data_IF_276251421757
#
_entry.id   IF_276251421757
#
_cell.length_a   1.000
_cell.length_b   1.000
_cell.length_c   1.000
_cell.angle_alpha   90.00
_cell.angle_beta   90.00
_cell.angle_gamma   90.00
#
_symmetry.space_group_name_H-M   'P 1'
#
loop_
_entity.id
_entity.type
_entity.pdbx_description
1 polymer ?
#
# COMPACT_ATOMS: atom_id res chain seq x y z
N UNK A 1 13.49 3.83 -15.39
CA UNK A 1 13.41 5.33 -15.65
C UNK A 1 13.19 6.71 -14.34
N UNK A 2 14.31 7.59 -13.95
CA UNK A 2 13.63 8.33 -12.95
C UNK A 2 12.73 9.44 -13.50
N UNK A 3 11.66 8.99 -14.35
CA UNK A 3 10.28 10.05 -15.03
C UNK A 3 9.65 10.20 -13.82
N UNK A 4 9.94 11.09 -13.66
CA UNK A 4 8.33 11.37 -12.49
C UNK A 4 7.46 10.92 -12.74
N UNK A 5 6.31 9.66 -11.97
CA UNK A 5 5.03 9.44 -12.22
C UNK A 5 4.25 9.76 -10.80
N UNK A 6 2.76 10.25 -10.91
CA UNK A 6 2.50 10.24 -9.83
C UNK A 6 1.02 9.12 -9.58
N UNK A 7 1.09 7.95 -10.62
CA UNK A 7 0.36 6.97 -10.36
C UNK A 7 -0.29 5.98 -9.04
N UNK A 8 0.91 6.54 -7.68
CA UNK A 8 0.92 6.04 -6.64
C UNK A 8 -0.43 7.16 -5.90
N UNK A 9 -0.86 6.25 -4.69
CA UNK A 9 -1.49 6.42 -4.15
C UNK A 9 -1.30 7.77 -3.14
N UNK A 10 -2.16 9.32 -2.49
CA UNK A 10 -1.75 10.37 -2.08
C UNK A 10 -0.45 11.33 -3.37
N UNK A 11 -0.47 11.20 -4.62
CA UNK A 11 0.64 11.93 -5.13
C UNK A 11 -0.43 12.61 -6.21
N UNK A 12 -1.90 12.47 -5.97
CA UNK A 12 -2.68 13.78 -6.99
C UNK A 12 -2.08 14.75 -6.50
N UNK A 13 -2.47 15.77 -7.76
CA UNK A 13 -2.16 17.53 -7.84
C UNK A 13 -0.86 17.93 -7.57
N UNK A 14 0.03 17.24 -7.77
CA UNK A 14 1.57 17.92 -7.50
C UNK A 14 2.24 18.46 -8.83
N UNK A 15 2.77 19.62 -8.61
CA UNK A 15 3.48 20.49 -10.22
C UNK A 15 4.69 18.76 -10.68
N UNK A 16 3.98 18.39 -11.60
CA UNK A 16 5.02 17.19 -12.24
C UNK A 16 6.22 18.05 -12.72
N UNK A 17 5.72 19.07 -13.57
CA UNK A 17 6.85 20.24 -14.42
C UNK A 17 8.19 20.53 -13.60
N UNK A 18 7.97 21.00 -12.25
CA UNK A 18 8.76 21.08 -11.18
C UNK A 18 9.56 20.20 -10.76
N UNK A 19 8.55 19.30 -10.29
CA UNK A 19 9.36 17.81 -9.53
C UNK A 19 10.43 17.07 -10.63
N UNK A 20 10.46 17.25 -11.87
CA UNK A 20 11.01 16.71 -12.96
C UNK A 20 11.93 17.37 -12.86
N UNK A 21 11.96 18.79 -13.36
CA UNK A 21 12.74 19.34 -13.60
C UNK A 21 14.31 19.23 -12.30
N UNK A 22 13.58 19.19 -11.25
CA UNK A 22 14.84 19.18 -9.74
C UNK A 22 15.19 17.72 -10.18
N UNK A 23 14.72 16.62 -10.43
CA UNK A 23 15.16 14.89 -10.59
C UNK A 23 16.01 15.30 -11.97
N UNK A 24 16.01 15.65 -12.86
CA UNK A 24 16.57 15.60 -14.14
C UNK A 24 17.92 16.63 -13.95
N UNK A 25 17.83 17.52 -13.17
CA UNK A 25 19.25 18.82 -12.99
C UNK A 25 19.95 17.66 -11.84
N UNK A 26 19.33 16.55 -10.96
CA UNK A 26 20.19 15.90 -10.25
C UNK A 26 20.71 14.55 -10.24
N UNK A 27 20.52 14.11 -11.60
CA UNK A 27 20.45 13.07 -12.19
C UNK A 27 21.75 12.74 -12.49
N UNK A 28 22.84 11.84 -12.50
CA UNK A 28 24.36 11.71 -13.30
C UNK A 28 24.07 11.83 -14.58
N UNK A 29 25.27 11.85 -15.16
CA UNK A 29 25.42 11.96 -16.47
C UNK A 29 25.73 10.53 -17.22
N UNK A 30 26.21 10.01 -16.14
CA UNK A 30 26.07 7.94 -16.42
C UNK A 30 24.86 7.62 -16.39
N UNK A 31 24.02 8.04 -15.22
CA UNK A 31 22.69 7.45 -15.45
C UNK A 31 21.78 7.99 -16.13
N UNK A 32 21.80 8.93 -16.72
CA UNK A 32 21.36 9.62 -17.85
C UNK A 32 21.34 8.93 -19.06
N UNK A 33 22.68 8.84 -19.30
CA UNK A 33 22.61 7.54 -20.50
C UNK A 33 22.83 6.66 -20.60
N UNK A 34 22.24 5.72 -18.87
CA UNK A 34 21.97 4.37 -19.07
C UNK A 34 20.59 4.72 -19.62
N UNK A 35 19.71 5.34 -18.53
CA UNK A 35 18.19 5.49 -18.77
C UNK A 35 17.91 5.97 -20.81
N UNK A 36 18.86 6.81 -21.30
CA UNK A 36 18.38 7.17 -22.57
C UNK A 36 18.59 5.58 -23.46
N UNK A 37 19.82 4.84 -22.98
CA UNK A 37 19.85 3.73 -23.85
C UNK A 37 19.19 2.77 -23.84
N UNK A 38 17.99 2.84 -22.35
CA UNK A 38 16.69 1.84 -22.41
C UNK A 38 16.10 2.35 -23.25
N UNK A 39 15.29 3.65 -23.30
CA UNK A 39 14.76 4.33 -23.74
C UNK A 39 14.74 4.21 -25.23
N UNK A 40 15.87 4.35 -26.30
CA UNK A 40 16.44 4.32 -27.22
C UNK A 40 15.77 2.34 -27.82
N UNK A 41 16.23 1.63 -27.06
CA UNK A 41 16.00 0.34 -27.23
C UNK A 41 14.35 -0.19 -26.89
N UNK A 42 13.38 0.37 -26.06
CA UNK A 42 11.69 0.51 -26.35
C UNK A 42 11.34 1.29 -27.32
N UNK A 43 11.81 2.08 -27.94
CA UNK A 43 11.75 2.83 -29.20
C UNK A 43 11.80 1.99 -30.07
N UNK A 44 13.53 1.64 -30.39
CA UNK A 44 13.49 0.66 -31.65
C UNK A 44 12.22 -0.76 -31.65
N UNK A 45 11.75 -1.01 -30.21
CA UNK A 45 11.23 -1.88 -30.16
C UNK A 45 9.24 -2.15 -30.78
N UNK A 46 9.26 -0.32 -30.17
CA UNK A 46 8.33 0.05 -30.95
C UNK A 46 8.17 0.28 -32.15
N UNK A 47 9.01 0.69 -33.00
CA UNK A 47 9.49 0.70 -33.89
C UNK A 47 9.36 -0.87 -34.83
N UNK A 48 9.76 -1.85 -34.17
CA UNK A 48 9.74 -2.82 -34.93
C UNK A 48 8.08 -3.62 -34.85
N UNK A 49 7.80 -3.72 -33.60
CA UNK A 49 6.35 -3.89 -33.60
C UNK A 49 4.84 -3.09 -34.47
N UNK A 50 5.34 -1.62 -34.79
CA UNK A 50 4.55 -0.81 -35.76
C UNK A 50 4.72 -1.25 -37.20
N UNK A 51 6.26 -1.41 -37.41
CA UNK A 51 6.61 -1.92 -39.05
C UNK A 51 5.94 -3.43 -39.46
N UNK A 52 5.85 -4.75 -38.03
CA UNK A 52 4.91 -5.41 -38.41
C UNK A 52 3.28 -5.51 -38.34
N UNK A 53 2.90 -4.44 -37.91
CA UNK A 53 1.22 -3.93 -37.75
C UNK A 53 1.40 -3.67 -38.89
N UNK A 54 1.96 -2.70 -39.45
CA UNK A 54 1.75 -2.65 -40.79
C UNK A 54 1.56 -3.38 -42.56
N UNK A 55 2.68 -4.44 -42.02
CA UNK A 55 2.65 -5.64 -43.08
C UNK A 55 1.55 -6.55 -42.58
N UNK A 56 0.75 -6.33 -41.89
CA UNK A 56 -0.83 -7.11 -41.37
C UNK A 56 -1.55 -7.04 -42.62
N UNK A 57 -2.21 -7.60 -43.23
CA UNK A 57 -3.33 -7.80 -44.58
C UNK A 57 -4.53 -7.25 -43.66
N UNK A 58 -5.82 -7.17 -44.10
CA UNK A 58 -7.05 -7.01 -43.94
C UNK A 58 -7.51 -8.54 -43.16
N UNK A 59 -6.95 -9.52 -44.19
CA UNK A 59 -7.97 -10.74 -44.12
C UNK A 59 -7.18 -11.21 -42.93
N UNK A 60 -5.94 -11.27 -42.61
CA UNK A 60 -5.12 -12.31 -41.44
C UNK A 60 -5.37 -10.94 -40.07
N UNK A 61 -6.07 -9.55 -40.13
CA UNK A 61 -6.76 -8.99 -38.80
C UNK A 61 -7.68 -9.54 -38.98
N UNK A 62 -8.89 -9.82 -40.05
CA UNK A 62 -10.37 -10.09 -39.26
C UNK A 62 -9.78 -11.87 -38.87
N UNK A 63 -9.22 -12.37 -39.36
CA UNK A 63 -9.15 -14.07 -38.80
C UNK A 63 -8.45 -13.83 -37.34
N UNK A 64 -7.69 -12.78 -37.20
CA UNK A 64 -6.99 -12.61 -35.91
C UNK A 64 -8.33 -12.49 -35.01
N UNK A 65 -8.69 -11.36 -35.33
CA UNK A 65 -9.94 -10.84 -34.99
C UNK A 65 -10.91 -11.97 -34.18
N UNK A 66 -11.98 -12.84 -34.76
CA UNK A 66 -12.11 -14.13 -35.15
C UNK A 66 -11.78 -15.15 -34.06
N UNK A 67 -10.52 -15.48 -34.13
CA UNK A 67 -9.76 -16.11 -33.40
C UNK A 67 -9.59 -15.73 -31.73
N UNK A 68 -9.60 -14.13 -31.38
CA UNK A 68 -9.82 -13.57 -30.12
C UNK A 68 -10.98 -13.75 -29.66
N UNK A 69 -11.70 -13.17 -30.39
CA UNK A 69 -13.58 -13.66 -30.13
C UNK A 69 -13.97 -14.86 -29.55
N UNK A 70 -13.70 -15.97 -30.33
CA UNK A 70 -13.65 -17.28 -29.87
C UNK A 70 -12.75 -17.58 -28.70
N UNK A 71 -11.78 -16.74 -28.14
CA UNK A 71 -10.95 -16.88 -27.00
C UNK A 71 -11.56 -16.46 -25.83
N UNK A 72 -11.91 -15.00 -26.32
CA UNK A 72 -13.36 -14.05 -25.02
C UNK A 72 -14.11 -15.11 -24.62
N UNK A 73 -15.17 -15.32 -25.92
CA UNK A 73 -16.31 -16.01 -25.25
C UNK A 73 -15.90 -17.54 -24.77
N UNK A 74 -14.75 -17.81 -25.17
CA UNK A 74 -14.43 -19.01 -24.38
C UNK A 74 -14.35 -18.66 -22.62
N UNK A 75 -13.53 -17.50 -22.50
CA UNK A 75 -13.06 -17.34 -20.98
C UNK A 75 -14.12 -16.26 -20.20
N UNK A 76 -15.07 -15.97 -21.45
CA UNK A 76 -16.52 -15.41 -20.54
C UNK A 76 -17.65 -16.55 -20.04
N UNK A 77 -17.56 -17.37 -20.87
CA UNK A 77 -18.10 -18.71 -20.89
C UNK A 77 -17.52 -19.50 -19.05
N UNK A 78 -16.33 -19.73 -19.34
CA UNK A 78 -15.79 -19.83 -17.69
C UNK A 78 -15.46 -18.88 -16.66
N UNK A 79 -16.61 -17.64 -16.89
CA UNK A 79 -16.14 -16.63 -15.53
C UNK A 79 -16.77 -17.16 -14.23
N UNK A 80 -16.02 -17.68 -13.37
CA UNK A 80 -16.68 -17.78 -12.11
C UNK A 80 -17.01 -16.39 -11.31
N UNK A 81 -17.64 -16.46 -10.44
CA UNK A 81 -17.74 -14.81 -10.24
C UNK A 81 -18.65 -15.42 -8.45
N UNK A 82 -18.63 -16.76 -8.47
CA UNK A 82 -19.24 -17.10 -6.85
C UNK A 82 -18.14 -16.63 -5.48
N UNK A 83 -17.32 -16.52 -6.23
CA UNK A 83 -15.79 -16.37 -5.14
C UNK A 83 -15.44 -14.74 -4.52
N UNK A 84 -15.19 -14.70 -3.53
CA UNK A 84 -15.52 -13.74 -2.90
C UNK A 84 -13.87 -13.31 -2.51
N UNK A 85 -13.02 -12.95 -3.33
CA UNK A 85 -11.61 -13.03 -3.49
C UNK A 85 -10.99 -11.14 -2.63
N UNK A 86 -10.09 -11.13 -1.97
CA UNK A 86 -9.99 -9.97 -1.20
C UNK A 86 -8.70 -9.33 -1.34
N UNK A 87 -7.82 -8.56 -2.06
CA UNK A 87 -6.77 -7.99 -1.97
C UNK A 87 -6.42 -7.54 -0.75
N UNK A 88 -5.41 -7.22 -0.16
CA UNK A 88 -5.04 -6.54 0.95
C UNK A 88 -3.82 -6.20 1.24
N UNK A 89 -3.36 -4.85 0.96
CA UNK A 89 -2.42 -3.84 1.21
C UNK A 89 -2.03 -2.62 2.19
N UNK A 90 -0.85 -2.93 2.96
CA UNK A 90 -0.85 -2.39 4.48
C UNK A 90 -0.46 -1.05 3.88
N UNK A 91 -0.95 0.34 4.73
CA UNK A 91 -0.67 1.68 4.23
C UNK A 91 0.50 1.62 4.36
N UNK A 92 1.33 2.30 3.63
CA UNK A 92 2.91 2.64 3.87
C UNK A 92 3.67 1.78 4.47
N UNK A 93 3.99 0.78 4.34
CA UNK A 93 3.98 -0.20 5.57
C UNK A 93 5.07 -0.05 6.42
N UNK A 94 6.84 -0.11 5.61
CA UNK A 94 7.64 0.21 6.42
C UNK A 94 7.53 1.44 7.30
N UNK A 95 7.03 2.74 6.34
CA UNK A 95 7.09 4.08 7.06
C UNK A 95 6.16 3.89 8.03
N UNK A 96 4.98 3.43 7.85
CA UNK A 96 4.06 3.16 9.19
C UNK A 96 4.44 2.34 10.33
N UNK A 97 5.33 1.16 9.87
CA UNK A 97 5.77 0.93 11.26
C UNK A 97 6.98 1.81 12.06
N UNK A 98 7.89 2.42 11.47
CA UNK A 98 8.96 3.19 11.88
C UNK A 98 7.78 4.18 12.39
N UNK A 99 7.04 5.06 12.09
CA UNK A 99 6.20 6.01 12.66
C UNK A 99 5.41 5.36 13.78
N UNK A 100 4.86 3.99 14.23
CA UNK A 100 4.38 3.46 14.96
C UNK A 100 5.57 3.67 16.51
N UNK A 101 6.58 3.17 16.25
CA UNK A 101 8.11 3.47 16.84
C UNK A 101 8.32 4.28 17.37
N UNK A 102 8.34 5.57 16.37
CA UNK A 102 8.60 6.78 16.99
C UNK A 102 7.83 7.53 16.80
N UNK A 103 6.96 7.88 17.80
CA UNK A 103 5.26 9.16 17.33
C UNK A 103 6.40 10.24 16.84
N UNK A 104 7.62 11.28 16.63
CA UNK A 104 7.81 12.28 16.35
C UNK A 104 7.62 12.18 14.75
N UNK A 105 7.90 11.11 13.95
CA UNK A 105 8.01 10.45 12.79
C UNK A 105 6.72 10.67 12.23
N UNK A 106 5.87 10.54 12.77
CA UNK A 106 4.07 11.30 12.04
C UNK A 106 3.67 12.70 11.76
N UNK A 107 4.60 13.69 12.52
CA UNK A 107 3.90 14.97 11.98
C UNK A 107 5.15 15.18 10.89
N UNK A 108 6.25 14.73 10.49
CA UNK A 108 7.55 14.97 10.05
C UNK A 108 7.51 14.43 8.74
N UNK A 109 7.42 14.82 7.24
CA UNK A 109 7.79 14.05 5.86
C UNK A 109 9.20 12.65 5.99
N UNK A 110 8.82 11.70 6.17
CA UNK A 110 10.21 10.65 5.86
C UNK A 110 9.94 9.68 5.14
N UNK A 111 11.11 8.93 5.05
CA UNK A 111 11.02 7.82 4.01
C UNK A 111 12.23 6.71 4.78
N UNK A 112 11.48 5.28 4.21
CA UNK A 112 12.50 4.09 4.47
C UNK A 112 13.52 3.76 3.90
N UNK A 113 14.75 3.85 4.11
CA UNK A 113 16.18 3.68 3.24
C UNK A 113 17.05 4.25 3.40
N UNK A 114 17.80 4.68 2.20
CA UNK A 114 19.04 5.25 3.05
C UNK A 114 19.68 6.43 2.08
N UNK A 115 20.63 7.11 2.60
CA UNK A 115 20.96 8.45 1.26
C UNK A 115 22.14 7.83 -0.25
N UNK A 116 22.09 6.81 -0.18
CA UNK A 116 22.81 6.37 -1.60
C UNK A 116 22.39 5.32 -1.85
N UNK A 117 22.51 5.16 -3.14
CA UNK A 117 21.89 3.65 -4.49
C UNK A 117 22.62 2.42 -3.82
N UNK A 118 23.96 2.23 -3.02
CA UNK A 118 24.47 1.44 -3.37
C UNK A 118 24.89 0.14 -2.84
N UNK A 119 23.61 -0.42 -2.03
CA UNK A 119 23.14 -1.99 -2.20
C UNK A 119 21.75 -1.73 -1.96
N UNK A 120 20.90 -2.35 -2.35
CA UNK A 120 19.46 -3.07 -2.89
C UNK A 120 18.33 -2.17 -1.92
N UNK A 121 18.91 -0.78 -1.38
CA UNK A 121 17.27 -0.31 -0.86
C UNK A 121 17.66 1.05 -1.53
N UNK A 122 16.94 1.53 -2.98
CA UNK A 122 15.85 2.36 -3.34
C UNK A 122 14.82 2.77 -1.95
N UNK A 123 14.45 3.97 -2.18
CA UNK A 123 13.62 4.33 -1.00
C UNK A 123 12.46 3.61 -1.02
N UNK A 124 12.25 2.36 0.13
CA UNK A 124 11.72 1.56 -0.03
C UNK A 124 10.06 1.66 0.35
N UNK A 125 9.83 3.06 0.92
CA UNK A 125 8.65 3.50 1.00
C UNK A 125 8.50 4.67 1.62
N UNK A 126 7.82 5.86 1.49
CA UNK A 126 7.82 7.06 1.90
C UNK A 126 6.67 7.05 2.35
N UNK A 127 6.23 7.88 3.73
CA UNK A 127 4.94 8.57 4.49
C UNK A 127 4.36 9.37 3.19
N UNK A 128 2.47 9.46 3.72
CA UNK A 128 2.15 10.47 3.27
C UNK A 128 2.40 11.77 2.82
N UNK A 129 3.10 11.97 3.99
CA UNK A 129 3.29 13.64 4.16
C UNK A 129 5.07 14.00 3.07
N UNK A 130 5.51 13.11 2.96
CA UNK A 130 6.43 12.79 1.77
C UNK A 130 6.07 12.66 0.32
N UNK A 131 5.20 12.41 0.27
CA UNK A 131 4.11 11.84 -1.43
C UNK A 131 3.76 12.72 -1.57
N UNK A 132 3.56 14.04 -0.51
CA UNK A 132 3.01 15.63 -0.75
C UNK A 132 4.06 16.52 -1.48
N UNK A 133 5.24 15.98 -1.36
CA UNK A 133 6.53 16.85 -1.86
C UNK A 133 6.96 15.77 -2.92
N UNK A 134 6.43 14.89 -3.85
CA UNK A 134 6.93 14.22 -4.70
C UNK A 134 7.95 12.82 -4.45
N UNK A 135 8.22 12.55 -3.31
CA UNK A 135 8.87 11.73 -2.67
C UNK A 135 8.46 10.43 -2.57
N UNK A 136 8.69 9.23 -3.84
CA UNK A 136 7.83 7.94 -4.00
C UNK A 136 9.36 6.80 -3.97
N UNK A 137 8.99 5.59 -4.13
CA UNK A 137 9.50 4.81 -3.56
C UNK A 137 10.20 4.87 -5.00
N UNK A 138 11.19 4.12 -4.94
CA UNK A 138 12.32 3.73 -5.93
C UNK A 138 13.06 5.66 -6.62
N UNK A 139 12.92 6.26 -5.07
CA UNK A 139 13.93 7.46 -5.63
C UNK A 139 15.32 7.51 -4.64
N UNK A 140 16.00 7.82 -5.39
CA UNK A 140 17.61 7.79 -4.90
C UNK A 140 17.44 8.45 -3.38
N UNK A 141 17.81 8.79 -2.35
CA UNK A 141 17.64 9.58 -1.11
C UNK A 141 18.24 10.96 -1.40
N UNK A 142 19.33 11.25 -1.78
CA UNK A 142 19.78 12.92 -2.61
C UNK A 142 18.98 12.95 -2.97
N UNK A 143 18.03 12.49 -3.97
CA UNK A 143 16.85 13.33 -4.93
C UNK A 143 15.86 14.13 -3.99
N UNK A 144 15.33 13.14 -3.00
CA UNK A 144 14.31 12.92 -2.39
C UNK A 144 14.52 13.92 -1.49
N UNK A 145 15.49 14.49 -1.17
CA UNK A 145 16.22 15.43 0.19
C UNK A 145 15.80 16.84 -0.73
N UNK A 146 15.95 16.64 -2.03
CA UNK A 146 15.99 18.25 -2.36
C UNK A 146 14.72 18.43 -3.08
N UNK A 147 14.03 17.58 -3.13
CA UNK A 147 12.32 17.83 -3.06
C UNK A 147 11.97 18.25 -2.31
N UNK A 148 12.43 17.68 -0.87
CA UNK A 148 11.94 18.23 0.78
C UNK A 148 12.91 18.15 1.48
N UNK A 149 13.91 18.95 1.45
CA UNK A 149 14.99 19.62 2.48
C UNK A 149 14.81 18.96 4.12
N UNK A 150 13.47 19.21 4.76
CA UNK A 150 13.03 18.61 6.08
C UNK A 150 12.58 17.15 6.04
N UNK A 151 12.83 16.04 4.76
CA UNK A 151 13.38 14.83 4.76
C UNK A 151 13.94 14.15 5.72
N UNK A 152 13.31 13.27 6.44
CA UNK A 152 13.73 12.46 7.46
C UNK A 152 14.10 10.84 6.54
N UNK A 153 15.28 10.37 6.61
CA UNK A 153 15.45 9.28 6.00
C UNK A 153 15.67 8.36 7.27
N UNK A 154 15.04 6.91 7.17
CA UNK A 154 15.53 6.41 8.72
C UNK A 154 15.94 4.88 7.90
N UNK A 155 16.83 4.56 8.50
CA UNK A 155 17.51 3.02 7.89
C UNK A 155 16.57 2.17 8.24
N UNK A 156 15.76 0.92 7.10
CA UNK A 156 15.12 0.09 7.29
C UNK A 156 15.02 -1.14 8.19
N UNK A 157 14.25 -1.39 9.03
CA UNK A 157 14.63 -3.17 9.90
C UNK A 157 13.92 -3.92 9.43
N UNK A 158 14.39 -4.73 8.41
CA UNK A 158 13.52 -5.62 7.90
C UNK A 158 13.40 -6.91 8.96
N UNK A 159 13.71 -6.96 9.90
CA UNK A 159 14.11 -7.97 10.99
C UNK A 159 12.34 -7.62 11.35
N UNK A 160 12.21 -6.60 11.79
CA UNK A 160 10.92 -6.03 12.23
C UNK A 160 9.69 -6.00 11.08
N UNK A 161 9.92 -5.66 10.25
CA UNK A 161 9.02 -5.84 8.87
C UNK A 161 8.08 -7.06 9.04
N UNK A 162 9.21 -8.26 8.97
CA UNK A 162 9.02 -9.38 9.15
C UNK A 162 7.82 -10.05 10.23
N UNK A 163 8.08 -9.62 11.55
CA UNK A 163 7.86 -10.21 12.92
C UNK A 163 6.35 -8.99 12.68
N UNK A 164 5.90 -8.30 12.37
CA UNK A 164 4.81 -7.45 12.09
C UNK A 164 4.01 -8.05 10.89
N UNK A 165 4.49 -8.55 9.96
CA UNK A 165 3.99 -9.35 8.87
C UNK A 165 3.30 -10.75 9.25
N UNK A 166 4.21 -11.66 10.24
CA UNK A 166 3.70 -12.90 10.58
C UNK A 166 2.47 -12.55 11.25
N UNK A 167 2.08 -11.36 12.19
CA UNK A 167 1.16 -11.50 13.43
C UNK A 167 -0.14 -10.80 12.25
N UNK A 168 0.34 -10.37 11.00
CA UNK A 168 -1.01 -10.05 10.39
C UNK A 168 -1.21 -11.14 9.52
N UNK A 169 -0.24 -12.08 9.09
CA UNK A 169 -0.64 -12.84 8.53
C UNK A 169 -1.21 -14.40 9.64
N UNK A 170 -0.64 -14.29 11.00
CA UNK A 170 -1.51 -14.59 11.45
C UNK A 170 -3.20 -15.11 11.77
N UNK A 171 -3.66 -13.23 11.54
CA UNK A 171 -4.96 -12.81 11.82
C UNK A 171 -5.37 -13.07 10.08
N UNK A 172 -4.84 -13.23 9.26
CA UNK A 172 -5.66 -13.68 7.91
C UNK A 172 -5.71 -14.67 7.49
N UNK A 173 -5.19 -15.85 8.22
CA UNK A 173 -5.28 -17.54 8.24
C UNK A 173 -6.34 -17.60 8.99
N UNK A 174 -7.42 -17.02 9.94
CA UNK A 174 -8.18 -17.46 10.50
C UNK A 174 -9.45 -16.91 9.06
N UNK A 175 -9.48 -16.39 8.87
CA UNK A 175 -10.01 -15.94 7.44
C UNK A 175 -10.32 -16.89 6.09
N UNK A 176 -8.82 -17.45 6.04
CA UNK A 176 -8.45 -18.31 4.59
C UNK A 176 -7.15 -19.04 5.32
N UNK A 177 -7.67 -20.34 4.92
CA UNK A 177 -6.36 -21.43 5.33
C UNK A 177 -5.74 -21.36 4.63
N UNK A 178 -5.87 -21.14 2.73
CA UNK A 178 -5.21 -21.55 1.82
C UNK A 178 -4.55 -20.03 1.26
N UNK A 179 -4.48 -19.44 2.10
CA UNK A 179 -3.83 -17.56 2.09
C UNK A 179 -2.90 -17.42 0.88
N UNK A 180 -2.45 -16.54 0.26
CA UNK A 180 -1.90 -16.38 -0.75
C UNK A 180 -0.62 -15.17 -0.37
N UNK A 181 0.36 -14.95 0.70
CA UNK A 181 0.81 -13.60 0.54
C UNK A 181 2.07 -13.30 -1.04
N UNK A 182 1.93 -12.03 -1.10
CA UNK A 182 2.53 -11.36 -2.44
C UNK A 182 3.42 -11.49 -1.84
N UNK A 183 3.98 -10.21 -0.61
CA UNK A 183 4.62 -9.54 -0.16
C UNK A 183 4.57 -9.94 1.61
N UNK A 184 5.64 -8.62 2.15
CA UNK A 184 5.42 -8.96 3.37
C UNK A 184 3.96 -7.71 3.82
N UNK A 185 3.73 -7.03 2.90
CA UNK A 185 2.71 -5.83 3.03
C UNK A 185 1.29 -6.22 2.57
N UNK A 186 1.72 -7.16 1.33
CA UNK A 186 0.80 -7.57 0.28
C UNK A 186 0.13 -9.28 0.49
N UNK A 187 -1.48 -9.27 0.72
CA UNK A 187 -2.17 -10.53 1.03
C UNK A 187 -3.51 -10.80 -0.24
N UNK A 188 -3.29 -11.80 -0.52
CA UNK A 188 -4.50 -12.17 -1.04
C UNK A 188 -5.20 -13.27 -0.70
N UNK A 189 -6.92 -13.16 -0.16
CA UNK A 189 -7.74 -14.31 0.67
C UNK A 189 -9.11 -14.68 -0.08
N UNK A 190 -8.95 -15.71 -0.31
CA UNK A 190 -10.38 -16.28 -0.88
C UNK A 190 -11.46 -16.13 0.53
N UNK A 191 -12.28 -15.38 0.70
CA UNK A 191 -13.02 -15.42 2.37
C UNK A 191 -14.84 -15.51 1.98
N UNK A 192 -14.64 -16.64 0.75
CA UNK A 192 -16.23 -17.27 0.38
C UNK A 192 -16.43 -18.26 1.10
N UNK A 193 -15.67 -18.97 1.73
CA UNK A 193 -16.22 -20.14 2.49
C UNK A 193 -16.27 -19.63 4.00
N UNK A 194 -15.88 -18.62 4.89
CA UNK A 194 -15.59 -17.50 5.73
C UNK A 194 -17.32 -16.84 5.58
N UNK A 195 -17.49 -16.27 4.72
CA UNK A 195 -18.53 -15.36 4.34
C UNK A 195 -19.51 -16.34 4.78
N UNK A 196 -19.75 -17.19 4.01
CA UNK A 196 -20.76 -18.19 4.11
C UNK A 196 -21.51 -19.14 5.31
N UNK A 197 -20.17 -19.32 6.16
CA UNK A 197 -20.41 -19.75 7.17
C UNK A 197 -20.77 -18.83 8.30
N UNK A 198 -20.91 -17.39 7.90
CA UNK A 198 -20.72 -16.34 8.88
C UNK A 198 -22.24 -16.19 9.21
N UNK A 199 -22.82 -16.95 10.37
CA UNK A 199 -24.39 -16.29 10.00
C UNK A 199 -25.05 -15.21 11.26
N UNK A 200 -23.99 -14.73 12.48
CA UNK A 200 -24.38 -14.08 13.41
C UNK A 200 -23.21 -12.70 13.27
N UNK A 201 -23.51 -11.32 13.24
CA UNK A 201 -22.68 -10.83 13.87
C UNK A 201 -21.91 -11.05 15.24
N UNK A 202 -20.66 -10.50 14.97
CA UNK A 202 -19.37 -10.40 15.89
C UNK A 202 -19.16 -8.94 16.05
N UNK A 203 -19.14 -8.96 18.15
CA UNK A 203 -19.01 -7.49 18.09
C UNK A 203 -17.29 -7.97 19.03
N UNK A 204 -16.84 -6.71 18.45
CA UNK A 204 -15.25 -6.58 19.20
C UNK A 204 -14.82 -5.64 19.89
N UNK A 205 -14.33 -5.31 20.92
CA UNK A 205 -14.11 -4.25 21.42
C UNK A 205 -12.81 -3.52 20.47
N UNK A 206 -13.32 -2.22 20.56
CA UNK A 206 -12.47 -1.06 19.77
C UNK A 206 -11.24 -0.69 21.23
N UNK A 207 -9.95 -0.68 21.38
CA UNK A 207 -9.15 0.20 21.75
C UNK A 207 -8.67 1.19 21.23
N UNK A 208 -8.81 2.61 22.18
CA UNK A 208 -7.60 3.79 21.45
C UNK A 208 -7.07 4.24 22.48
N UNK A 209 -6.28 4.73 22.41
CA UNK A 209 -5.33 6.11 23.26
C UNK A 209 -5.60 7.44 23.03
N UNK A 210 -5.17 8.29 23.92
CA UNK A 210 -5.58 9.92 23.89
C UNK A 210 -4.63 9.92 25.64
N UNK A 211 -4.97 11.56 25.46
CA UNK A 211 -4.21 11.59 26.80
C UNK A 211 -2.65 12.56 26.33
N UNK A 212 -2.06 12.78 27.37
CA UNK A 212 -0.44 13.10 26.74
C UNK A 212 0.48 12.29 26.08
N UNK A 213 0.29 10.72 25.69
CA UNK A 213 1.01 9.87 25.41
C UNK A 213 0.40 9.66 24.01
N UNK A 214 1.02 9.63 22.76
CA UNK A 214 0.76 9.45 21.40
C UNK A 214 1.74 8.13 21.10
N UNK A 215 2.61 7.83 22.31
CA UNK A 215 3.34 6.11 21.76
C UNK A 215 2.64 5.32 20.85
N UNK A 216 1.44 5.06 21.45
CA UNK A 216 0.37 3.67 20.98
C UNK A 216 -0.43 4.14 20.14
N UNK A 217 -1.18 3.67 19.24
CA UNK A 217 -1.63 3.46 18.25
C UNK A 217 -3.26 2.33 18.21
N UNK A 218 -4.51 2.47 17.87
CA UNK A 218 -4.65 4.11 17.19
C UNK A 218 -5.20 4.91 18.38
N UNK A 219 -5.09 6.30 17.90
CA UNK A 219 -5.21 7.54 18.24
C UNK A 219 -6.74 7.71 18.49
N UNK A 220 -7.29 8.34 19.59
CA UNK A 220 -8.84 8.75 19.76
C UNK A 220 -8.33 10.32 19.25
N UNK A 221 -9.12 10.85 18.47
CA UNK A 221 -9.78 12.23 18.02
C UNK A 221 -9.82 13.09 19.63
N UNK A 222 -8.89 14.25 19.43
CA UNK A 222 -8.71 14.94 20.99
C UNK A 222 -10.20 15.59 21.24
N UNK A 223 -11.36 16.06 19.87
CA UNK A 223 -12.48 16.09 19.71
C UNK A 223 -13.63 16.22 20.53
N UNK A 224 -13.60 14.61 20.30
CA UNK A 224 -14.39 13.81 20.76
C UNK A 224 -14.25 13.05 22.09
N UNK A 225 -13.91 13.49 23.14
CA UNK A 225 -12.83 12.67 23.61
C UNK A 225 -14.35 11.62 25.10
N UNK A 226 -15.30 11.04 25.13
CA UNK A 226 -15.99 9.99 26.03
C UNK A 226 -15.02 9.95 27.48
N UNK A 227 -15.85 9.10 28.27
CA UNK A 227 -14.77 9.46 29.91
C UNK A 227 -13.74 8.34 29.65
N UNK A 228 -12.70 8.12 29.94
CA UNK A 228 -11.38 7.18 29.71
C UNK A 228 -12.01 6.05 30.60
N UNK A 229 -11.75 4.22 30.26
CA UNK A 229 -12.01 3.43 30.73
C UNK A 229 -10.63 3.37 31.65
N UNK A 230 -9.83 3.47 31.22
CA UNK A 230 -8.63 3.34 31.90
C UNK A 230 -7.54 4.17 31.87
N UNK A 231 -6.84 5.00 32.95
CA UNK A 231 -5.49 5.38 32.45
C UNK A 231 -3.95 4.89 33.46
N UNK A 232 -3.27 4.85 32.39
CA UNK A 232 -2.00 4.10 32.33
C UNK A 232 -0.69 4.60 32.66
N UNK A 233 0.00 4.60 33.17
CA UNK A 233 1.48 5.42 32.75
C UNK A 233 2.65 4.63 31.62
N UNK A 234 2.67 5.23 30.86
CA UNK A 234 2.91 5.04 29.68
C UNK A 234 4.81 4.74 29.51
N UNK A 235 5.29 3.37 29.48
CA UNK A 235 6.39 2.81 29.77
C UNK A 235 7.71 3.27 28.96
N UNK A 236 7.25 4.20 27.98
CA UNK A 236 8.15 4.58 26.74
C UNK A 236 8.71 5.76 27.12
N UNK A 237 7.37 7.27 27.46
CA UNK A 237 7.40 8.40 27.56
C UNK A 237 7.37 9.03 28.82
N UNK A 238 6.98 7.78 29.76
CA UNK A 238 6.66 8.61 31.26
C UNK A 238 5.31 9.20 31.80
N UNK A 239 4.46 9.63 30.44
CA UNK A 239 3.42 10.06 30.33
C UNK A 239 2.12 9.42 30.41
N UNK A 240 1.03 10.16 31.11
CA UNK A 240 0.12 9.19 31.03
C UNK A 240 -0.96 9.34 29.59
N UNK A 241 -1.07 7.73 29.82
CA UNK A 241 -2.17 7.07 28.52
C UNK A 241 -3.62 7.14 29.11
N UNK A 242 -4.43 7.55 28.35
CA UNK A 242 -5.76 7.68 28.57
C UNK A 242 -5.76 6.00 27.87
N UNK A 243 -7.03 5.44 27.59
CA UNK A 243 -7.29 4.47 27.33
C UNK A 243 -8.79 4.61 26.89
N UNK A 244 -9.71 4.29 25.63
CA UNK A 244 -10.63 4.50 25.98
C UNK A 244 -11.32 3.01 25.04
N UNK A 245 -12.48 2.51 25.76
CA UNK A 245 -12.93 1.24 24.89
C UNK A 245 -14.66 1.44 24.72
N UNK A 246 -14.94 0.46 23.31
CA UNK A 246 -16.49 0.72 23.01
C UNK A 246 -16.36 -0.82 22.21
N UNK A 247 -17.41 -1.01 22.06
CA UNK A 247 -17.75 -2.31 21.15
C UNK A 247 -17.98 -1.85 20.07
N UNK A 248 -18.16 -2.78 18.63
CA UNK A 248 -18.17 -2.05 17.37
C UNK A 248 -18.32 -3.37 17.06
N UNK A 249 -19.98 -3.63 16.67
CA UNK A 249 -20.88 -4.54 15.79
C UNK A 249 -20.30 -4.62 14.39
N UNK A 250 -19.81 -5.78 13.43
CA UNK A 250 -19.71 -5.81 12.22
C UNK A 250 -20.11 -6.97 11.65
N UNK A 251 -21.04 -7.00 10.41
CA UNK A 251 -22.14 -7.75 10.17
C UNK A 251 -21.71 -9.03 9.70
N UNK A 252 -22.78 -9.87 8.56
CA UNK A 252 -21.84 -10.80 8.29
C UNK A 252 -21.79 -10.72 6.76
N UNK A 253 -22.23 -9.77 6.19
CA UNK A 253 -21.55 -9.62 4.63
C UNK A 253 -20.05 -9.54 4.64
N UNK A 254 -19.52 -9.77 3.12
CA UNK A 254 -18.60 -9.41 2.56
C UNK A 254 -18.22 -8.08 2.71
N UNK A 255 -18.46 -6.56 2.65
CA UNK A 255 -18.03 -6.03 3.11
C UNK A 255 -17.60 -5.68 4.55
N UNK A 256 -18.56 -5.95 5.54
CA UNK A 256 -18.22 -6.27 7.11
C UNK A 256 -17.55 -6.91 7.74
N UNK A 257 -16.96 -8.26 6.79
CA UNK A 257 -15.83 -8.86 6.88
C UNK A 257 -14.47 -8.55 6.65
N UNK A 258 -14.69 -7.95 5.09
CA UNK A 258 -13.25 -6.93 4.84
C UNK A 258 -12.72 -5.80 6.00
N UNK A 259 -14.18 -5.17 6.23
CA UNK A 259 -14.14 -3.97 7.74
C UNK A 259 -13.29 -4.88 8.68
N UNK A 260 -14.10 -5.62 9.43
CA UNK A 260 -13.81 -6.82 10.68
C UNK A 260 -12.70 -6.99 10.54
N UNK A 261 -11.66 -7.32 9.02
CA UNK A 261 -10.16 -7.76 8.69
C UNK A 261 -9.39 -6.25 9.48
N UNK A 262 -9.61 -5.50 8.71
CA UNK A 262 -9.29 -4.11 9.05
C UNK A 262 -8.95 -3.73 10.33
N UNK A 263 -10.33 -3.87 11.29
CA UNK A 263 -9.92 -3.57 11.88
C UNK A 263 -9.53 -4.26 13.61
N UNK A 264 -9.24 -5.53 12.45
CA UNK A 264 -8.19 -6.43 13.77
C UNK A 264 -7.10 -5.94 13.43
N UNK A 265 -6.34 -6.09 12.34
CA UNK A 265 -5.41 -5.48 11.99
C UNK A 265 -4.69 -4.08 12.97
N UNK A 266 -5.64 -3.20 12.69
CA UNK A 266 -5.46 -1.62 13.29
C UNK A 266 -5.37 -2.18 15.04
N UNK A 267 -6.10 -2.68 15.50
CA UNK A 267 -6.46 -3.24 16.77
C UNK A 267 -4.80 -3.65 16.88
N UNK A 268 -4.53 -4.85 16.74
CA UNK A 268 -3.64 -5.86 17.09
C UNK A 268 -2.17 -4.90 16.49
N UNK A 269 -1.79 -4.45 15.62
CA UNK A 269 -0.89 -3.82 15.41
C UNK A 269 -0.71 -2.18 15.38
N UNK A 270 -1.38 -1.73 15.81
CA UNK A 270 -1.94 -0.01 15.46
C UNK A 270 -1.48 0.25 13.81
N UNK A 271 -1.20 -0.62 12.99
CA UNK A 271 -1.21 0.09 11.28
C UNK A 271 -2.42 -0.22 10.65
N UNK A 272 -2.69 0.42 9.75
CA UNK A 272 -3.75 0.97 8.70
C UNK A 272 -3.66 -0.01 7.24
N UNK A 273 -4.54 -0.62 6.94
CA UNK A 273 -4.68 -1.31 5.40
C UNK A 273 -5.89 -0.55 5.03
N UNK A 274 -5.56 -1.23 3.37
CA UNK A 274 -6.52 -1.23 2.47
C UNK A 274 -6.46 -2.50 2.09
N UNK A 275 -8.21 -2.89 1.64
CA UNK A 275 -8.65 -3.90 1.15
C UNK A 275 -9.54 -3.89 -0.54
N UNK A 276 -9.07 -4.34 -1.07
CA UNK A 276 -10.16 -3.73 -2.58
C UNK A 276 -10.91 -5.68 -2.21
N UNK A 277 -12.07 -5.42 -2.87
CA UNK A 277 -12.64 -6.80 -3.07
C UNK A 277 -12.31 -6.59 -4.89
N UNK A 278 -12.23 -8.45 -5.27
CA UNK A 278 -12.73 -8.57 -6.18
C UNK A 278 -14.01 -8.09 -7.34
N UNK A 279 -13.85 -7.99 -8.12
CA UNK A 279 -14.95 -7.95 -9.11
C UNK A 279 -16.38 -8.50 -9.01
N UNK A 280 -17.08 -7.63 -8.79
CA UNK A 280 -18.55 -7.95 -8.44
C UNK A 280 -19.18 -8.27 -9.93
N UNK A 281 -20.55 -9.56 -9.94
CA UNK A 281 -21.53 -9.39 -10.86
C UNK A 281 -22.28 -8.02 -10.72
N UNK A 282 -22.33 -6.90 -12.04
CA UNK A 282 -22.77 -5.66 -11.56
C UNK A 282 -22.19 -4.18 -11.20
N UNK A 283 -21.15 -4.54 -11.05
CA UNK A 283 -20.06 -3.30 -10.89
C UNK A 283 -19.81 -3.04 -12.25
N UNK A 284 -20.52 -1.86 -13.24
CA UNK A 284 -20.13 -1.91 -14.35
C UNK A 284 -20.54 -0.03 -14.12
#
# INVERSE_FOLDING_TARGET
>A
MLKFNDNKAGMSGLDKEKISKIIETNTSENYSSFSKKQEDRINEKKESIRKRLEAVTPARWLAAEKEMDELAARLECGRDLSRDCVHIDMDAYFAAVEMRDDPHLRTVPMAVGSMSMLKGSLQSTSNYLARRFGVRAAMPGFIAKKLCPQLEIVPGNFRKYKEESQIVEAIFAEYDEDLSMGSLDEAYLDITSYVTAKSKPTVLTRRRYGGECICRLPLMDPQNQPSPSNVELCKKCGKERKIFEDDVEFGVGRAEVVREIRFRVEQTTGLTCSAVPAAQPGSN
#
